data_IF_206739236696
#
_entry.id   IF_206739236696
#
_cell.length_a   1.000
_cell.length_b   1.000
_cell.length_c   1.000
_cell.angle_alpha   90.00
_cell.angle_beta   90.00
_cell.angle_gamma   90.00
#
_symmetry.space_group_name_H-M   'P 1'
#
loop_
_entity.id
_entity.type
_entity.pdbx_description
1 polymer ?
#
# COMPACT_ATOMS: atom_id res chain seq x y z
N UNK A 1 -4.50 -3.59 9.27
CA UNK A 1 -4.26 -2.41 10.32
C UNK A 1 -4.66 -3.00 11.64
N UNK A 2 -5.15 -3.75 11.94
CA UNK A 2 -5.50 -4.35 13.45
C UNK A 2 -3.63 -4.67 14.12
N UNK A 3 -3.37 -5.44 13.42
CA UNK A 3 -1.33 -5.64 14.05
C UNK A 3 -0.90 -4.32 13.97
N UNK A 4 -0.68 -3.25 13.38
CA UNK A 4 0.28 -3.02 13.54
C UNK A 4 -0.38 -1.44 14.95
N UNK A 5 -1.26 -1.53 14.78
CA UNK A 5 -1.88 -1.25 16.17
C UNK A 5 -1.70 -1.78 17.33
N UNK A 6 -1.73 -3.19 17.26
CA UNK A 6 -1.63 -3.76 18.51
C UNK A 6 -0.04 -3.48 19.09
N UNK A 7 1.29 -3.91 17.96
CA UNK A 7 2.37 -3.73 18.04
C UNK A 7 2.98 -2.34 18.22
N UNK A 8 1.99 -1.04 18.16
CA UNK A 8 2.18 0.29 18.58
C UNK A 8 1.96 0.59 20.00
N UNK A 9 0.77 -0.07 20.42
CA UNK A 9 0.51 -0.05 22.37
C UNK A 9 1.23 -0.85 22.67
N UNK A 10 1.51 -1.91 22.15
CA UNK A 10 2.81 -2.95 22.87
C UNK A 10 4.04 -1.94 23.11
N UNK A 11 4.28 -1.66 22.38
CA UNK A 11 5.77 -0.63 22.35
C UNK A 11 5.56 0.64 23.46
N UNK A 12 4.56 1.23 23.35
CA UNK A 12 3.88 2.07 24.04
C UNK A 12 3.65 1.79 25.57
N UNK A 13 4.05 0.60 25.68
CA UNK A 13 3.65 0.18 27.20
C UNK A 13 4.93 0.44 27.50
N UNK A 14 6.33 0.27 26.95
CA UNK A 14 7.83 0.30 27.43
C UNK A 14 8.34 1.68 27.28
N UNK A 15 7.61 2.46 26.27
CA UNK A 15 7.95 3.95 25.90
C UNK A 15 7.54 5.03 26.31
N UNK A 16 6.90 6.17 26.39
CA UNK A 16 6.14 7.30 25.96
C UNK A 16 5.39 7.19 24.86
N UNK A 17 4.04 7.26 25.57
CA UNK A 17 3.21 7.65 23.73
C UNK A 17 3.58 8.92 23.32
N UNK A 18 3.78 8.66 22.01
CA UNK A 18 3.82 9.95 21.28
C UNK A 18 2.78 9.89 20.14
N UNK A 19 1.74 10.87 19.84
CA UNK A 19 0.75 11.12 19.01
C UNK A 19 1.10 11.01 17.32
N UNK A 20 2.53 11.56 17.59
CA UNK A 20 3.21 11.91 16.30
C UNK A 20 3.81 10.46 15.61
N UNK A 21 4.53 9.46 16.36
CA UNK A 21 4.94 8.35 16.12
C UNK A 21 3.37 7.76 15.82
N UNK A 22 2.29 7.15 16.48
CA UNK A 22 1.52 6.86 16.03
C UNK A 22 1.04 7.37 14.59
N UNK A 23 0.66 8.93 13.91
CA UNK A 23 0.44 9.44 12.92
C UNK A 23 1.19 8.78 11.55
N UNK A 24 2.55 8.74 12.14
CA UNK A 24 3.67 8.19 11.09
C UNK A 24 3.40 6.82 10.78
N UNK A 25 2.95 5.87 12.29
CA UNK A 25 2.86 4.39 11.51
C UNK A 25 1.50 4.22 11.04
N UNK A 26 0.68 4.88 10.74
CA UNK A 26 -0.69 5.10 10.23
C UNK A 26 -0.29 5.09 8.98
N UNK A 27 0.04 6.27 8.50
CA UNK A 27 1.02 6.58 7.19
C UNK A 27 1.47 5.42 6.38
N UNK A 28 2.33 5.13 7.46
CA UNK A 28 3.12 4.44 6.61
C UNK A 28 2.65 2.85 6.66
N UNK A 29 1.44 2.17 7.21
CA UNK A 29 0.77 0.96 7.04
C UNK A 29 0.04 2.07 5.53
N UNK A 30 -0.66 2.69 5.09
CA UNK A 30 -1.57 3.13 3.99
C UNK A 30 -0.73 3.21 2.96
N UNK A 31 0.55 4.03 3.35
CA UNK A 31 1.26 3.95 1.91
C UNK A 31 1.96 2.25 1.72
N UNK A 32 2.07 1.61 2.48
CA UNK A 32 3.06 0.38 2.30
C UNK A 32 1.76 -0.61 1.62
N UNK A 33 0.79 -0.64 2.14
CA UNK A 33 -0.62 -1.31 2.04
C UNK A 33 -0.88 -0.49 0.27
N UNK A 34 -1.17 0.46 0.23
CA UNK A 34 -1.47 0.73 -0.56
C UNK A 34 -0.35 0.33 -2.59
N UNK A 35 0.84 0.89 -2.09
CA UNK A 35 2.03 0.22 -3.03
C UNK A 35 2.08 -1.10 -2.93
N UNK A 36 1.48 -1.89 -2.25
CA UNK A 36 1.61 -3.43 -2.63
C UNK A 36 0.38 -3.98 -3.14
N UNK A 37 -0.85 -3.12 -3.23
CA UNK A 37 -2.03 -3.44 -3.63
C UNK A 37 -1.61 -4.02 -5.32
N UNK A 38 -1.44 -1.65 -5.08
CA UNK A 38 -0.96 -1.40 -7.07
C UNK A 38 -0.14 -2.20 -7.74
N UNK A 39 1.09 -2.67 -7.19
CA UNK A 39 2.09 -3.38 -7.52
C UNK A 39 1.65 -5.08 -8.01
N UNK A 40 0.51 -5.61 -6.71
CA UNK A 40 -0.17 -7.05 -7.25
C UNK A 40 -0.67 -6.58 -8.59
N UNK A 41 -1.43 -5.68 -8.62
CA UNK A 41 -1.91 -5.30 -9.98
C UNK A 41 -1.47 -5.06 -11.08
N UNK A 42 -0.70 -4.52 -10.93
CA UNK A 42 0.63 -4.53 -12.01
C UNK A 42 0.75 -5.58 -12.73
N UNK A 43 1.81 -6.27 -12.02
CA UNK A 43 2.31 -8.17 -12.23
C UNK A 43 1.19 -8.50 -12.56
N UNK A 44 0.48 -9.05 -11.73
CA UNK A 44 -0.66 -9.74 -12.22
C UNK A 44 -1.71 -9.58 -13.31
N UNK A 45 -1.53 -8.63 -14.15
CA UNK A 45 -1.76 -7.62 -15.16
C UNK A 45 -2.09 -8.94 -16.41
N UNK A 46 -1.33 -9.35 -16.73
CA UNK A 46 -1.11 -10.58 -17.61
C UNK A 46 -1.88 -11.71 -17.88
N UNK A 47 -2.03 -12.04 -16.17
CA UNK A 47 -2.76 -13.23 -15.78
C UNK A 47 -4.12 -13.27 -15.21
N UNK A 48 -4.33 -11.85 -14.79
CA UNK A 48 -5.77 -11.41 -14.63
C UNK A 48 -6.62 -10.97 -16.25
N UNK A 49 -5.44 -11.08 -16.72
CA UNK A 49 -6.36 -10.77 -18.20
C UNK A 49 -6.56 -12.15 -18.85
N UNK A 50 -6.29 -13.22 -18.65
CA UNK A 50 -6.53 -14.66 -19.35
C UNK A 50 -7.75 -15.07 -18.35
N UNK A 51 -7.97 -14.86 -17.31
CA UNK A 51 -8.88 -15.87 -16.56
C UNK A 51 -10.55 -14.95 -16.78
N UNK A 52 -11.44 -15.54 -17.13
CA UNK A 52 -13.16 -14.96 -17.23
C UNK A 52 -13.44 -14.29 -16.39
N UNK A 53 -12.81 -14.82 -15.09
CA UNK A 53 -14.19 -14.30 -13.80
C UNK A 53 -12.99 -12.87 -13.47
N UNK A 54 -12.00 -12.39 -13.82
CA UNK A 54 -11.32 -11.77 -13.93
C UNK A 54 -10.95 -10.06 -14.57
N UNK A 55 -11.13 -10.42 -15.65
CA UNK A 55 -11.38 -9.72 -16.91
C UNK A 55 -12.12 -9.12 -17.11
N UNK A 56 -13.37 -8.60 -16.66
CA UNK A 56 -14.64 -8.42 -16.15
C UNK A 56 -15.21 -7.15 -15.52
N UNK A 57 -13.98 -7.55 -13.95
CA UNK A 57 -14.30 -6.94 -12.58
C UNK A 57 -13.34 -6.10 -12.17
N UNK A 58 -12.30 -5.73 -13.30
CA UNK A 58 -10.61 -5.46 -12.78
C UNK A 58 -10.65 -4.34 -13.61
N UNK A 59 -10.20 -3.56 -13.60
CA UNK A 59 -10.00 -1.97 -14.27
C UNK A 59 -8.73 -1.68 -15.14
N UNK A 60 -7.70 -2.34 -14.47
CA UNK A 60 -6.81 -3.15 -15.38
C UNK A 60 -6.90 -3.76 -16.56
N UNK A 61 -7.83 -4.83 -17.29
CA UNK A 61 -8.07 -5.46 -18.44
C UNK A 61 -8.94 -4.72 -18.60
N UNK A 62 -9.46 -4.05 -18.35
CA UNK A 62 -10.80 -3.17 -19.18
C UNK A 62 -9.91 -1.56 -19.59
N UNK A 63 -8.52 -1.51 -19.96
CA UNK A 63 -7.70 -0.17 -20.37
C UNK A 63 -7.95 0.85 -19.98
N UNK A 64 -8.82 1.43 -19.19
CA UNK A 64 -9.07 2.31 -18.00
C UNK A 64 -7.69 2.69 -17.27
N UNK A 65 -7.23 2.32 -16.77
CA UNK A 65 -5.80 2.66 -16.18
C UNK A 65 -4.90 2.06 -16.99
N UNK A 66 -3.88 3.20 -17.70
CA UNK A 66 -2.69 2.81 -18.02
C UNK A 66 -1.48 2.13 -17.14
N UNK A 67 -1.36 0.78 -17.53
CA UNK A 67 -0.34 0.17 -16.53
C UNK A 67 0.96 1.26 -15.92
N UNK A 68 1.53 1.91 -16.49
CA UNK A 68 2.88 3.40 -16.14
C UNK A 68 2.01 4.09 -14.95
N UNK A 69 0.64 4.22 -15.43
CA UNK A 69 -0.19 5.35 -13.74
C UNK A 69 -0.19 4.44 -12.88
N UNK A 70 -0.11 2.95 -12.79
CA UNK A 70 0.20 2.26 -11.90
C UNK A 70 1.30 2.22 -10.68
N UNK A 71 2.21 1.84 -11.91
CA UNK A 71 3.75 2.05 -11.46
C UNK A 71 4.56 3.52 -10.57
N UNK A 72 3.93 4.58 -11.90
CA UNK A 72 4.42 5.71 -10.71
C UNK A 72 3.54 5.86 -9.69
N UNK A 73 1.89 5.32 -9.07
CA UNK A 73 1.79 5.09 -7.82
C UNK A 73 2.06 4.23 -7.15
N UNK A 74 2.74 3.34 -7.35
CA UNK A 74 3.14 2.28 -6.18
C UNK A 74 4.94 3.44 -5.79
N UNK A 75 5.74 4.14 -7.11
CA UNK A 75 7.15 4.80 -6.50
C UNK A 75 6.59 5.40 -5.74
N UNK A 76 5.85 6.42 -6.34
CA UNK A 76 4.96 7.91 -5.22
C UNK A 76 4.97 7.08 -4.04
N UNK A 77 3.69 6.24 -3.53
CA UNK A 77 3.88 5.48 -2.36
C UNK A 77 5.16 4.87 -1.89
N UNK A 78 5.80 4.26 -2.08
CA UNK A 78 6.91 3.70 -2.05
C UNK A 78 7.80 4.68 -1.42
N UNK A 79 8.29 5.99 -2.34
CA UNK A 79 9.24 6.83 -1.41
C UNK A 79 8.19 7.30 -0.31
N UNK A 80 7.02 8.03 -0.66
CA UNK A 80 6.65 8.47 0.71
C UNK A 80 6.56 7.61 2.10
N UNK A 81 6.14 6.20 1.97
CA UNK A 81 6.64 5.05 2.94
C UNK A 81 8.42 5.36 3.32
N UNK A 82 9.09 5.37 2.69
CA UNK A 82 10.65 5.92 3.13
C UNK A 82 10.48 6.93 3.95
N UNK A 83 10.45 7.97 3.10
CA UNK A 83 10.50 9.54 3.81
C UNK A 83 9.31 9.59 5.53
N UNK A 84 8.59 8.99 5.52
CA UNK A 84 7.94 8.89 6.29
C UNK A 84 8.36 8.45 7.41
N UNK A 85 9.20 6.78 7.10
CA UNK A 85 10.61 6.31 7.90
C UNK A 85 10.88 6.89 8.27
N UNK A 86 11.71 7.71 7.61
CA UNK A 86 12.98 8.63 8.31
C UNK A 86 12.29 9.74 8.76
N UNK A 87 11.45 9.91 9.45
CA UNK A 87 10.72 11.17 10.10
C UNK A 87 10.30 10.59 11.28
#
# INVERSE_FOLDING_TARGET
>A
MPFALIGFFLASHQSNFKWETLTYVILCMVFARSAAMAFNRYIDRDIDTANPRTSEIREIPNGSIKANSALVFVIINSLLFITTTFL
#
